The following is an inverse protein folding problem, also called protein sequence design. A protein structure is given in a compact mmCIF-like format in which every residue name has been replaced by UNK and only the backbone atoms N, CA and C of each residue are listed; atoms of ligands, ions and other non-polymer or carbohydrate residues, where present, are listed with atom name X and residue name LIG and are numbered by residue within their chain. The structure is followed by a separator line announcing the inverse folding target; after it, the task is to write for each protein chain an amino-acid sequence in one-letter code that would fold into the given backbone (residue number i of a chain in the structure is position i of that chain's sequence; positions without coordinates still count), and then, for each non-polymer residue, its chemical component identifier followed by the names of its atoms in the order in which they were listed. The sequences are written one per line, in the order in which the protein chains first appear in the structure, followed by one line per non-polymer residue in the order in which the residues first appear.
data_IF_535866489010
#
_entry.id   IF_535866489010
#
_cell.length_a   1.000
_cell.length_b   1.000
_cell.length_c   1.000
_cell.angle_alpha   90.00
_cell.angle_beta   90.00
_cell.angle_gamma   90.00
#
_symmetry.space_group_name_H-M   'P 1'
#
loop_
_entity.id
_entity.type
_entity.pdbx_description
1 polymer ?
#
# COMPACT_ATOMS: atom_id res chain seq x y z
N UNK A 1 -2.35 16.40 12.23
CA UNK A 1 -1.42 16.86 11.82
C UNK A 1 0.20 16.79 11.31
N UNK A 2 0.61 16.03 12.59
CA UNK A 2 1.79 15.80 12.73
C UNK A 2 2.49 14.16 12.47
N UNK A 3 1.82 13.32 12.75
CA UNK A 3 1.71 11.93 12.67
C UNK A 3 1.86 11.21 10.97
N UNK A 4 0.72 11.75 10.26
CA UNK A 4 0.88 11.46 8.76
C UNK A 4 1.71 11.78 7.82
N UNK A 5 1.79 12.96 8.35
CA UNK A 5 3.77 13.58 7.80
C UNK A 5 4.51 12.83 7.82
N UNK A 6 4.77 12.16 9.46
CA UNK A 6 5.88 11.37 10.07
C UNK A 6 5.81 9.89 9.07
N UNK A 7 4.89 9.73 9.33
CA UNK A 7 4.58 8.09 8.81
C UNK A 7 4.30 7.93 6.82
N UNK A 8 4.58 9.01 6.35
CA UNK A 8 5.16 9.41 4.76
C UNK A 8 6.54 9.72 4.61
N UNK A 9 7.21 10.15 5.63
CA UNK A 9 8.20 10.74 5.18
C UNK A 9 9.32 9.23 5.67
N UNK A 10 8.82 8.72 6.68
CA UNK A 10 9.59 6.88 6.77
C UNK A 10 9.16 6.44 5.44
N UNK A 11 7.71 6.34 4.97
CA UNK A 11 7.61 5.26 3.70
C UNK A 11 9.28 5.81 2.27
N UNK A 12 8.74 7.41 1.90
CA UNK A 12 9.36 7.94 1.28
C UNK A 12 10.92 7.55 1.03
N UNK A 13 11.45 7.28 2.49
CA UNK A 13 12.65 6.95 3.14
C UNK A 13 13.01 5.34 2.22
N UNK A 14 12.15 4.26 2.74
CA UNK A 14 12.27 3.35 2.60
C UNK A 14 12.12 2.89 1.15
N UNK A 15 11.48 3.21 0.49
CA UNK A 15 10.72 2.48 -0.63
C UNK A 15 11.42 3.94 -1.66
N UNK A 16 12.01 4.94 -1.48
CA UNK A 16 12.62 5.91 -2.67
C UNK A 16 11.47 6.25 -3.47
N UNK A 17 10.03 6.45 -2.71
CA UNK A 17 9.54 6.65 -3.38
C UNK A 17 8.45 8.28 -2.97
N UNK A 18 8.29 9.37 -4.08
CA UNK A 18 7.93 10.31 -3.95
C UNK A 18 6.73 10.14 -2.54
N UNK A 19 6.27 11.46 -1.67
CA UNK A 19 4.98 11.98 -1.33
C UNK A 19 3.95 11.78 -2.08
N UNK A 20 3.95 12.71 -3.33
CA UNK A 20 2.84 12.79 -4.22
C UNK A 20 2.46 11.42 -4.43
N UNK A 21 3.19 10.64 -4.95
CA UNK A 21 2.85 9.59 -5.22
C UNK A 21 1.93 8.71 -4.37
N UNK A 22 2.92 8.64 -3.49
CA UNK A 22 1.87 7.79 -2.23
C UNK A 22 0.69 8.06 -1.65
N UNK A 23 0.31 9.33 -2.24
CA UNK A 23 -0.83 10.24 -1.78
C UNK A 23 -1.99 9.99 -3.28
N UNK A 24 -1.34 9.73 -4.21
CA UNK A 24 -2.22 9.58 -5.81
C UNK A 24 -2.51 8.30 -5.56
N UNK A 25 -1.87 7.11 -4.63
CA UNK A 25 -1.54 5.60 -4.91
C UNK A 25 -2.68 5.95 -3.21
N UNK A 26 -2.82 6.37 -2.27
CA UNK A 26 -4.00 6.29 -1.12
C UNK A 26 -5.29 7.32 -1.73
N UNK A 27 -5.48 7.82 -2.53
CA UNK A 27 -6.68 8.57 -3.68
C UNK A 27 -7.31 7.22 -3.84
N UNK A 28 -6.52 6.54 -5.07
CA UNK A 28 -6.71 5.78 -6.05
C UNK A 28 -7.08 4.21 -5.28
N UNK A 29 -6.63 3.90 -4.05
CA UNK A 29 -7.31 3.10 -3.26
C UNK A 29 -8.37 3.42 -2.61
N UNK A 30 -8.62 4.48 -2.11
CA UNK A 30 -10.29 4.99 -1.53
C UNK A 30 -11.17 5.10 -2.56
N UNK A 31 -10.97 5.39 -3.72
CA UNK A 31 -11.76 4.65 -4.71
C UNK A 31 -12.23 3.49 -5.48
N UNK A 32 -11.20 2.75 -5.21
CA UNK A 32 -11.36 0.86 -5.56
C UNK A 32 -12.03 0.33 -4.90
N UNK A 33 -12.70 -0.80 -5.04
CA UNK A 33 -13.18 -1.33 -4.02
C UNK A 33 -13.02 -2.69 -3.33
N UNK A 34 -12.12 -2.43 -2.18
CA UNK A 34 -11.49 -3.51 -1.16
C UNK A 34 -11.88 -5.00 -1.23
N UNK A 35 -13.24 -5.14 -2.01
CA UNK A 35 -14.10 -6.34 -1.26
C UNK A 35 -13.72 -6.67 -2.77
N UNK A 36 -12.99 -6.41 -3.82
CA UNK A 36 -13.02 -6.67 -5.46
C UNK A 36 -11.40 -7.21 -5.34
N UNK A 37 -11.08 -8.49 -5.30
CA UNK A 37 -9.47 -9.20 -5.82
C UNK A 37 -9.06 -8.70 -6.84
N UNK A 38 -9.38 -8.60 -7.69
CA UNK A 38 -8.97 -7.72 -9.42
C UNK A 38 -8.83 -6.26 -8.69
N UNK A 39 -9.29 -5.51 -8.20
CA UNK A 39 -8.92 -3.70 -8.04
C UNK A 39 -7.54 -4.17 -6.81
N UNK A 40 -7.65 -4.86 -5.87
CA UNK A 40 -6.37 -4.96 -4.78
C UNK A 40 -5.16 -5.69 -5.21
N UNK A 41 -5.50 -6.54 -6.07
CA UNK A 41 -4.42 -7.07 -7.36
C UNK A 41 -3.78 -5.95 -7.97
N UNK A 42 -4.47 -4.98 -8.90
CA UNK A 42 -3.76 -4.20 -9.37
C UNK A 42 -3.53 -2.95 -8.66
N UNK A 43 -4.07 -3.20 -8.39
CA UNK A 43 -3.40 -1.70 -6.77
C UNK A 43 -2.15 -2.20 -6.37
N UNK A 44 -1.52 -3.38 -5.54
CA UNK A 44 -0.79 -3.89 -4.92
C UNK A 44 0.42 -4.04 -6.32
N UNK A 45 -0.05 -4.16 -7.65
CA UNK A 45 1.21 -4.18 -8.69
C UNK A 45 1.66 -2.84 -8.76
N UNK A 46 0.79 -2.16 -9.18
CA UNK A 46 0.63 -0.48 -9.30
C UNK A 46 1.74 -0.07 -8.22
N UNK A 47 1.38 -0.45 -6.99
CA UNK A 47 2.49 0.06 -5.84
C UNK A 47 3.83 -0.53 -5.85
N UNK A 48 3.95 -2.19 -6.33
CA UNK A 48 5.10 -2.46 -6.65
C UNK A 48 5.88 -1.64 -7.43
N UNK A 49 5.10 -1.44 -8.90
CA UNK A 49 5.90 -0.89 -10.34
C UNK A 49 6.61 0.18 -9.45
N UNK A 50 5.90 1.38 -8.81
CA UNK A 50 6.19 2.70 -8.40
C UNK A 50 7.20 2.60 -7.51
N UNK A 51 7.25 1.74 -6.79
CA UNK A 51 8.62 1.32 -5.77
C UNK A 51 9.45 0.73 -6.04
N UNK A 52 9.35 0.37 -7.21
CA UNK A 52 11.01 -0.56 -8.12
C UNK A 52 11.16 -1.50 -7.27
N UNK A 53 10.00 -2.25 -6.54
CA UNK A 53 10.07 -4.10 -6.02
C UNK A 53 9.57 -4.86 -6.77
N UNK A 54 10.19 -5.85 -7.20
CA UNK A 54 9.86 -7.00 -7.91
C UNK A 54 8.79 -8.04 -6.12
N UNK A 55 7.69 -8.15 -6.82
CA UNK A 55 6.91 -9.31 -5.81
C UNK A 55 6.73 -10.33 -6.35
N UNK A 56 6.79 -11.24 -6.07
CA UNK A 56 6.64 -12.48 -6.39
C UNK A 56 4.38 -12.63 -6.16
N UNK A 57 4.57 -13.79 -7.37
CA UNK A 57 2.65 -13.57 -7.47
C UNK A 57 2.01 -14.67 -5.97
N UNK A 58 2.33 -14.87 -5.79
CA UNK A 58 2.35 -15.75 -4.40
C UNK A 58 2.58 -14.71 -2.85
N UNK A 59 3.46 -13.67 -3.14
CA UNK A 59 3.07 -12.43 -2.53
C UNK A 59 1.88 -11.74 -2.45
N UNK A 60 1.52 -11.53 -4.07
CA UNK A 60 0.28 -10.82 -4.12
C UNK A 60 -0.90 -11.66 -3.71
N UNK A 61 -0.99 -12.59 -3.93
CA UNK A 61 -2.08 -13.46 -3.19
C UNK A 61 -2.11 -13.54 -2.38
N UNK A 62 -0.89 -13.58 -1.13
CA UNK A 62 -1.02 -13.16 0.51
C UNK A 62 -1.30 -11.90 0.84
N UNK A 63 -1.05 -10.85 -0.21
CA UNK A 63 -1.65 -9.55 0.45
C UNK A 63 -2.82 -9.17 -0.06
N UNK A 64 -3.67 -9.83 -0.97
CA UNK A 64 -4.78 -9.13 -1.51
C UNK A 64 -5.36 -10.02 -0.33
N UNK A 65 -5.77 -11.53 -0.03
CA UNK A 65 -6.16 -11.84 0.94
C UNK A 65 -6.18 -11.32 2.63
N UNK A 66 -5.18 -11.10 2.35
CA UNK A 66 -4.62 -9.66 3.93
C UNK A 66 -5.56 -8.74 3.84
N UNK A 67 -5.76 -8.10 2.79
CA UNK A 67 -6.70 -6.82 2.56
C UNK A 67 -8.09 -7.67 2.83
N UNK A 68 -8.40 -8.14 1.70
CA UNK A 68 -9.88 -8.56 2.28
C UNK A 68 -10.70 -9.30 3.04
N UNK A 69 -9.35 -10.15 4.13
CA UNK A 69 -10.05 -10.64 5.45
C UNK A 69 -9.27 -9.11 6.45
N UNK A 70 -9.59 -7.83 6.03
CA UNK A 70 -8.99 -6.83 6.94
C UNK A 70 -8.10 -7.38 8.24
N UNK A 71 -7.01 -8.01 7.59
CA UNK A 71 -5.99 -8.41 8.20
C UNK A 71 -4.94 -7.09 8.33
N UNK A 72 -5.22 -5.88 7.64
CA UNK A 72 -4.12 -5.03 7.79
C UNK A 72 -4.39 -4.28 8.91
N UNK A 73 -2.79 -4.39 9.64
CA UNK A 73 -3.10 -3.64 11.21
C UNK A 73 -3.33 -2.32 11.23
N UNK A 74 -4.55 -1.85 11.60
CA UNK A 74 -5.13 -0.68 11.59
C UNK A 74 -3.94 0.03 12.61
N UNK A 75 -3.26 -0.21 12.96
CA UNK A 75 -2.11 -0.09 14.12
C UNK A 75 -0.65 0.18 13.29
N UNK A 76 -0.54 1.07 11.89
CA UNK A 76 0.56 1.11 11.13
C UNK A 76 1.76 1.82 11.90
N UNK A 77 1.36 1.94 13.34
CA UNK A 77 2.35 2.68 14.30
C UNK A 77 3.14 1.36 15.16
N UNK A 78 2.54 0.38 15.01
CA UNK A 78 3.43 -0.85 15.14
C UNK A 78 4.26 -1.87 13.98
N UNK A 79 4.22 -1.35 12.98
CA UNK A 79 4.64 -1.79 11.65
C UNK A 79 6.40 -0.73 11.87
N UNK A 80 7.02 0.42 12.55
CA UNK A 80 7.93 0.72 11.98
C UNK A 80 8.87 1.00 13.11
#
# INVERSE_FOLDING_TARGET
MKDEDIFLDKVVKKTNVNKGEILKLANDLQTKDLNNENDIREFILSVAKVTNKSISPSKVDKLVSMIKNNKVPRDIDRMV
#
